data_IF_278399178417
#
_entry.id   IF_278399178417
#
_cell.length_a   1.000
_cell.length_b   1.000
_cell.length_c   1.000
_cell.angle_alpha   90.00
_cell.angle_beta   90.00
_cell.angle_gamma   90.00
#
_symmetry.space_group_name_H-M   'P 1'
#
loop_
_entity.id
_entity.type
_entity.pdbx_description
1 polymer ?
#
# COMPACT_ATOMS: atom_id res chain seq x y z
N UNK A 1 -1.51 -1.36 -13.35
CA UNK A 1 -0.99 -1.86 -12.07
C UNK A 1 -1.51 -3.52 -11.76
N UNK A 2 -0.59 -4.52 -11.07
CA UNK A 2 -1.45 -5.41 -10.66
C UNK A 2 -1.56 -5.64 -9.43
N UNK A 3 -2.96 -6.35 -8.94
CA UNK A 3 -3.76 -6.26 -7.60
C UNK A 3 -3.70 -7.73 -7.13
N UNK A 4 -3.65 -7.17 -6.26
CA UNK A 4 -2.34 -7.79 -4.90
C UNK A 4 -3.58 -8.36 -3.69
N UNK A 5 -3.60 -9.51 -3.44
CA UNK A 5 -4.76 -9.97 -1.78
C UNK A 5 -3.84 -10.42 -1.00
N UNK A 6 -3.79 -9.97 -0.11
CA UNK A 6 -2.90 -10.07 1.04
C UNK A 6 -3.84 -10.63 2.02
N UNK A 7 -3.49 -11.47 2.88
CA UNK A 7 -4.43 -12.37 4.02
C UNK A 7 -3.53 -11.78 5.13
N UNK A 8 -4.22 -12.30 6.51
CA UNK A 8 -4.03 -11.81 7.43
C UNK A 8 -2.76 -12.19 8.07
N UNK A 9 -1.82 -11.41 8.97
CA UNK A 9 -0.29 -11.83 8.99
C UNK A 9 0.29 -12.09 7.91
N UNK A 10 0.14 -11.62 6.39
CA UNK A 10 1.17 -12.02 5.55
C UNK A 10 1.96 -10.73 5.38
N UNK A 11 3.20 -10.65 5.08
CA UNK A 11 4.03 -9.65 4.80
C UNK A 11 3.19 -9.01 3.08
N UNK A 12 3.34 -7.58 2.97
CA UNK A 12 2.90 -6.85 1.55
C UNK A 12 4.30 -7.16 0.73
N UNK A 13 4.02 -7.60 -0.27
CA UNK A 13 4.84 -8.26 -1.31
C UNK A 13 5.80 -6.68 -2.00
N UNK A 14 4.67 -5.53 -2.02
CA UNK A 14 5.10 -4.48 -2.81
C UNK A 14 4.24 -3.50 -2.36
N UNK A 15 4.69 -1.93 -2.62
CA UNK A 15 4.22 -0.68 -2.20
C UNK A 15 2.52 -0.48 -3.20
N UNK A 16 1.66 -0.78 -2.42
CA UNK A 16 0.19 -0.66 -3.59
C UNK A 16 -0.70 0.03 -2.39
N UNK A 17 -1.66 0.59 -2.91
CA UNK A 17 -2.61 1.24 -2.66
C UNK A 17 -3.78 1.10 -2.12
N UNK A 18 -4.63 0.94 -1.05
CA UNK A 18 -5.23 0.11 -0.31
C UNK A 18 -6.70 0.59 -0.43
N UNK A 19 -6.95 -0.51 -1.87
CA UNK A 19 -8.61 -0.51 -2.55
C UNK A 19 -9.61 -0.71 -1.55
N UNK A 20 -9.56 -2.27 -1.10
CA UNK A 20 -10.81 -3.06 -0.59
C UNK A 20 -10.00 -3.69 1.18
N UNK A 21 -10.76 -3.81 2.04
CA UNK A 21 -10.78 -5.19 2.94
C UNK A 21 -12.19 -5.87 3.37
N UNK A 22 -11.82 -7.28 3.66
CA UNK A 22 -12.95 -7.47 4.27
C UNK A 22 -13.51 -7.55 5.87
N UNK A 23 -13.07 -6.31 6.33
CA UNK A 23 -13.65 -5.38 7.35
C UNK A 23 -14.33 -4.51 7.04
N UNK A 24 -15.45 -4.50 7.97
CA UNK A 24 -16.74 -3.87 7.68
C UNK A 24 -16.38 -2.08 7.95
N UNK A 25 -15.46 -2.09 8.54
CA UNK A 25 -14.89 -0.34 8.74
C UNK A 25 -14.32 -0.13 7.84
N UNK A 26 -13.82 -1.22 6.60
CA UNK A 26 -12.73 -0.34 5.87
C UNK A 26 -11.82 0.06 6.17
N UNK A 27 -11.18 -0.01 7.73
CA UNK A 27 -10.04 0.11 7.39
C UNK A 27 -9.24 -1.35 8.25
N UNK A 28 -7.53 -0.95 8.19
CA UNK A 28 -6.89 -2.22 8.95
C UNK A 28 -5.49 -1.83 9.27
N UNK A 29 -5.28 -2.51 10.29
CA UNK A 29 -3.80 -2.37 11.05
C UNK A 29 -3.03 -3.00 10.05
N UNK A 30 -1.79 -1.82 9.82
CA UNK A 30 -0.47 -2.81 9.43
C UNK A 30 0.47 -2.42 10.63
N UNK A 31 1.50 -3.50 10.72
CA UNK A 31 2.50 -3.22 11.45
C UNK A 31 3.92 -3.09 10.67
N UNK A 32 4.18 -1.84 11.34
CA UNK A 32 5.49 -1.20 9.77
C UNK A 32 7.35 -1.68 10.99
N UNK A 33 7.16 -2.76 11.75
CA UNK A 33 8.34 -3.44 12.54
C UNK A 33 9.75 -3.14 11.22
N UNK A 34 9.29 -3.91 10.23
CA UNK A 34 10.47 -3.74 9.40
C UNK A 34 11.08 -2.90 8.55
N UNK A 35 10.33 -2.09 8.95
CA UNK A 35 10.58 -0.38 7.96
C UNK A 35 11.39 0.91 8.62
N UNK A 36 10.74 1.35 9.95
CA UNK A 36 11.14 2.07 11.26
C UNK A 36 11.37 1.46 12.37
N UNK A 37 10.97 0.43 12.91
CA UNK A 37 11.50 -0.68 14.04
C UNK A 37 10.39 -0.19 14.50
N UNK A 38 8.97 0.64 14.39
CA UNK A 38 8.15 0.72 15.22
C UNK A 38 6.99 -0.44 15.06
N UNK A 39 6.51 -0.70 16.82
CA UNK A 39 6.28 -2.01 17.25
C UNK A 39 4.51 -2.00 17.35
N UNK A 40 4.14 -0.62 17.37
CA UNK A 40 3.11 -0.35 16.72
C UNK A 40 2.06 -0.02 15.75
N UNK A 41 0.87 -0.52 15.82
CA UNK A 41 -0.25 -1.03 14.82
C UNK A 41 -0.46 0.50 14.07
N UNK A 42 -0.16 0.70 12.39
CA UNK A 42 -0.66 2.31 11.98
C UNK A 42 -1.90 1.33 11.59
N UNK A 43 -3.21 2.50 11.50
CA UNK A 43 -4.29 2.42 10.74
C UNK A 43 -4.15 2.61 9.21
N UNK A 44 -4.65 2.08 8.75
CA UNK A 44 -4.57 2.33 7.10
C UNK A 44 -6.07 2.00 6.79
N UNK A 45 -6.42 2.46 5.93
CA UNK A 45 -8.36 2.74 5.44
C UNK A 45 -7.95 3.15 3.97
N UNK A 46 -9.18 2.17 3.31
CA UNK A 46 -9.74 1.85 2.07
C UNK A 46 -9.75 2.73 1.35
N UNK A 47 -9.44 2.95 0.26
CA UNK A 47 -10.25 3.90 -0.77
C UNK A 47 -12.09 3.89 -1.00
N UNK A 48 -11.93 4.64 -0.13
CA UNK A 48 -13.89 4.67 -0.36
C UNK A 48 -14.96 4.41 -1.05
N UNK A 49 -14.86 5.16 -2.32
CA UNK A 49 -15.58 4.47 -3.19
C UNK A 49 -15.13 3.32 -3.84
N UNK A 50 -13.95 2.51 -3.59
CA UNK A 50 -13.82 1.19 -3.94
C UNK A 50 -14.37 0.46 -2.69
N UNK A 51 -14.45 0.20 -1.55
CA UNK A 51 -15.54 0.07 -0.13
C UNK A 51 -16.43 -0.24 -0.24
N UNK A 52 -16.60 0.87 -1.08
CA UNK A 52 -18.70 0.91 -0.53
C UNK A 52 -19.07 -0.02 -1.67
N UNK A 53 -18.35 -0.78 -3.04
CA UNK A 53 -18.65 -1.80 -3.90
C UNK A 53 -19.56 -2.90 -3.14
N UNK A 54 -20.77 -3.26 -3.50
CA UNK A 54 -21.44 -4.30 -2.87
C UNK A 54 -20.42 -6.04 -2.98
N UNK A 55 -19.98 -6.00 -4.04
CA UNK A 55 -19.18 -7.41 -4.23
C UNK A 55 -17.75 -6.85 -4.53
N UNK A 56 -17.31 -8.00 -4.36
CA UNK A 56 -15.63 -8.32 -4.25
C UNK A 56 -15.58 -7.95 -5.79
N UNK A 57 -16.13 -9.06 -6.59
CA UNK A 57 -16.12 -9.20 -8.10
C UNK A 57 -16.49 -8.02 -8.44
N UNK A 58 -16.96 -6.34 -7.86
CA UNK A 58 -17.24 -5.38 -8.70
C UNK A 58 -15.94 -4.67 -8.93
N UNK A 59 -15.27 -4.87 -7.99
CA UNK A 59 -13.56 -4.33 -8.14
C UNK A 59 -12.55 -4.55 -9.40
N UNK A 60 -12.56 -5.84 -9.70
CA UNK A 60 -12.49 -5.73 -10.72
C UNK A 60 -13.62 -5.45 -12.59
N UNK A 61 -14.38 -5.18 -12.04
CA UNK A 61 -14.94 -4.18 -13.16
C UNK A 61 -14.91 -3.36 -13.56
N UNK A 62 -14.71 -2.47 -12.30
CA UNK A 62 -14.51 -1.15 -12.18
C UNK A 62 -13.17 -0.15 -13.24
N UNK A 63 -13.50 0.61 -14.03
CA UNK A 63 -12.74 1.79 -14.65
C UNK A 63 -11.91 2.61 -14.01
N UNK A 64 -10.90 2.29 -13.62
CA UNK A 64 -10.18 3.07 -12.58
C UNK A 64 -8.58 3.58 -12.38
N UNK A 65 -7.95 4.39 -12.44
CA UNK A 65 -6.39 4.54 -12.41
C UNK A 65 -5.84 5.65 -11.11
N UNK A 66 -4.97 5.32 -10.77
CA UNK A 66 -4.25 5.82 -10.13
C UNK A 66 -2.80 6.55 -10.23
N UNK A 67 -2.98 8.09 -10.22
CA UNK A 67 -1.49 8.67 -9.96
C UNK A 67 -1.01 8.52 -8.87
N UNK A 68 0.31 8.63 -8.74
CA UNK A 68 0.59 8.67 -7.54
C UNK A 68 2.11 9.24 -8.05
N UNK A 69 2.67 10.15 -7.37
CA UNK A 69 3.57 11.03 -6.96
C UNK A 69 5.11 9.89 -7.30
N UNK A 70 6.35 10.59 -7.74
CA UNK A 70 7.59 10.34 -7.96
C UNK A 70 8.04 9.01 -6.35
N UNK A 71 8.90 8.20 -6.31
CA UNK A 71 8.89 7.46 -5.26
C UNK A 71 9.99 8.57 -4.52
N UNK A 72 10.29 8.07 -3.29
CA UNK A 72 10.15 9.09 -2.63
C UNK A 72 10.99 8.13 -1.04
N UNK A 73 12.02 8.74 -0.53
CA UNK A 73 12.09 7.43 0.32
C UNK A 73 11.81 7.93 1.75
N UNK A 74 11.04 9.24 2.24
CA UNK A 74 10.26 9.53 3.13
C UNK A 74 9.03 8.94 3.50
N UNK A 75 9.11 7.85 4.64
CA UNK A 75 8.09 6.24 4.43
C UNK A 75 6.95 7.38 5.37
N UNK A 76 6.82 8.58 5.76
CA UNK A 76 5.66 9.06 6.11
C UNK A 76 4.70 10.23 4.94
N UNK A 77 5.07 10.26 4.24
CA UNK A 77 4.41 10.74 2.96
C UNK A 77 3.96 10.01 1.70
N UNK A 78 2.74 10.47 1.25
CA UNK A 78 2.43 10.26 0.33
C UNK A 78 1.15 10.91 -0.56
N UNK A 79 1.77 11.43 -1.62
CA UNK A 79 0.44 11.97 -2.70
C UNK A 79 0.18 11.10 -3.68
N UNK A 80 -1.36 11.02 -3.98
CA UNK A 80 -1.81 10.49 -5.03
C UNK A 80 -3.23 10.78 -5.03
N UNK A 81 -3.64 10.48 -6.03
CA UNK A 81 -4.82 10.27 -6.54
C UNK A 81 -5.65 8.96 -7.27
N UNK A 82 -6.48 8.94 -6.57
CA UNK A 82 -7.56 7.85 -7.68
C UNK A 82 -8.68 8.12 -8.54
N UNK A 83 -8.54 8.09 -9.55
CA UNK A 83 -9.93 8.43 -10.51
C UNK A 83 -10.46 7.35 -10.76
N UNK A 84 -11.78 7.05 -10.61
CA UNK A 84 -12.69 6.04 -11.16
C UNK A 84 -13.85 6.81 -12.27
N UNK A 85 -13.67 5.98 -13.34
CA UNK A 85 -14.18 6.68 -14.95
C UNK A 85 -15.41 5.93 -15.05
N UNK A 86 -16.12 4.87 -14.53
CA UNK A 86 -17.11 3.88 -14.47
C UNK A 86 -18.53 4.71 -13.81
N UNK A 87 -18.23 5.53 -13.05
CA UNK A 87 -19.29 6.61 -12.39
C UNK A 87 -19.43 7.70 -12.82
N UNK A 88 -21.08 8.08 -12.95
CA UNK A 88 -21.15 9.46 -13.33
C UNK A 88 -21.67 10.51 -12.08
N UNK A 89 -21.08 11.54 -11.95
CA UNK A 89 -20.23 11.92 -12.31
C UNK A 89 -18.43 10.72 -12.26
N UNK A 90 -17.76 11.24 -12.49
CA UNK A 90 -16.16 10.79 -12.63
C UNK A 90 -16.05 11.17 -10.99
N UNK A 91 -15.48 9.89 -10.06
CA UNK A 91 -15.25 10.18 -8.95
C UNK A 91 -13.64 9.89 -8.77
N UNK A 92 -12.75 11.66 -8.34
CA UNK A 92 -11.67 11.17 -7.80
C UNK A 92 -11.78 11.97 -5.91
N UNK A 93 -10.79 10.94 -5.45
CA UNK A 93 -10.37 10.63 -4.26
C UNK A 93 -8.81 10.80 -4.15
N UNK A 94 -8.82 12.10 -3.52
CA UNK A 94 -7.45 12.12 -2.69
C UNK A 94 -6.12 10.75 -1.74
N UNK A 95 -5.66 10.25 -2.31
CA UNK A 95 -4.73 9.75 -1.58
C UNK A 95 -3.60 10.12 -0.60
N UNK A 96 -3.71 10.05 0.84
CA UNK A 96 -2.64 10.00 1.40
C UNK A 96 -1.56 8.56 2.13
N UNK A 97 -0.68 9.34 2.71
CA UNK A 97 -0.18 7.91 3.50
C UNK A 97 -1.20 6.89 3.91
N UNK A 98 -2.00 7.18 4.38
CA UNK A 98 -2.93 5.96 5.24
C UNK A 98 -3.70 5.18 4.60
N UNK A 99 -3.97 5.64 2.90
CA UNK A 99 -4.59 4.85 1.66
C UNK A 99 -3.28 4.36 1.25
N UNK A 100 -1.47 3.79 2.06
CA UNK A 100 -0.88 3.25 0.80
C UNK A 100 -0.51 2.05 2.14
N UNK A 101 0.07 0.99 1.44
CA UNK A 101 1.04 -0.27 2.51
C UNK A 101 1.98 -0.14 1.51
N UNK A 102 2.83 -0.08 2.69
CA UNK A 102 4.06 -0.73 2.34
C UNK A 102 4.52 -1.83 2.04
N UNK A 103 5.67 -2.26 1.44
CA UNK A 103 6.63 -3.31 1.00
C UNK A 103 7.35 -3.92 2.61
N UNK A 104 6.77 -4.97 2.90
CA UNK A 104 7.59 -6.17 4.28
C UNK A 104 6.60 -5.30 5.49
N UNK A 105 5.97 -4.71 5.12
CA UNK A 105 4.75 -4.77 6.32
C UNK A 105 3.70 -5.63 6.18
N UNK A 106 3.19 -5.87 7.86
CA UNK A 106 2.74 -7.17 7.79
C UNK A 106 1.31 -6.85 8.06
N UNK A 107 0.27 -7.22 7.45
CA UNK A 107 -1.17 -6.70 7.95
C UNK A 107 -1.79 -7.68 9.17
N UNK A 108 -2.63 -7.19 10.47
CA UNK A 108 -2.64 -7.14 11.15
C UNK A 108 -4.22 -8.42 11.34
N UNK A 109 -5.26 -8.15 10.42
CA UNK A 109 -6.44 -8.33 10.64
C UNK A 109 -7.52 -7.94 8.95
N UNK A 110 -8.17 -9.07 9.03
CA UNK A 110 -8.73 -9.49 7.70
C UNK A 110 -8.00 -9.63 6.50
N UNK A 111 -8.91 -9.55 5.43
CA UNK A 111 -7.96 -9.37 3.95
C UNK A 111 -7.87 -7.65 3.32
N UNK A 112 -6.27 -7.62 2.93
CA UNK A 112 -6.65 -6.61 1.90
C UNK A 112 -6.20 -6.74 0.83
N UNK A 113 -6.41 -5.37 -0.09
CA UNK A 113 -6.59 -5.88 -1.46
C UNK A 113 -5.88 -4.66 -1.63
N UNK A 114 -5.33 -4.41 -2.41
CA UNK A 114 -4.42 -3.25 -3.26
C UNK A 114 -3.91 -3.10 -4.31
N UNK A 115 -3.67 -2.45 -5.14
CA UNK A 115 -3.51 -1.81 -6.78
C UNK A 115 -1.70 -1.40 -6.39
N UNK A 116 -0.61 -2.34 -7.20
CA UNK A 116 0.76 -2.41 -6.85
C UNK A 116 1.05 -0.46 -8.19
N UNK A 117 1.97 0.16 -7.04
CA UNK A 117 2.24 1.23 -7.63
C UNK A 117 3.78 1.34 -7.54
N UNK A 118 4.79 0.70 -6.95
CA UNK A 118 6.61 1.03 -6.88
C UNK A 118 6.31 -0.74 -6.70
N UNK A 119 7.36 -1.17 -7.36
CA UNK A 119 7.72 -2.88 -7.51
C UNK A 119 9.78 -2.30 -7.06
N UNK A 120 10.30 -3.23 -6.92
CA UNK A 120 11.67 -3.92 -6.44
C UNK A 120 12.45 -2.85 -6.11
N UNK A 121 13.36 -1.83 -6.88
CA UNK A 121 14.01 -0.84 -6.28
C UNK A 121 13.55 0.55 -6.06
N UNK A 122 12.24 0.68 -6.52
CA UNK A 122 11.57 1.75 -6.47
C UNK A 122 10.32 1.89 -4.94
N UNK A 123 10.38 0.77 -4.14
CA UNK A 123 9.87 0.31 -3.13
C UNK A 123 10.67 0.67 -1.91
N UNK A 124 9.60 1.53 -1.07
CA UNK A 124 10.52 2.23 0.18
C UNK A 124 10.92 1.51 0.75
N UNK A 125 10.98 0.49 0.96
CA UNK A 125 11.65 -0.69 2.04
C UNK A 125 12.92 -1.06 1.20
N UNK A 126 13.25 -1.25 0.10
CA UNK A 126 14.70 -0.86 -0.84
C UNK A 126 14.75 0.20 -0.64
N UNK A 127 14.66 1.60 -1.13
CA UNK A 127 15.35 2.36 -1.13
C UNK A 127 15.87 3.21 0.72
N UNK A 128 15.33 2.48 1.28
CA UNK A 128 15.34 3.04 2.81
C UNK A 128 16.96 2.02 3.13
N UNK A 129 17.10 0.99 2.11
CA UNK A 129 17.89 -0.21 2.60
C UNK A 129 19.03 0.42 2.24
N UNK A 130 20.63 0.33 2.62
CA UNK A 130 22.14 0.70 2.53
C UNK A 130 22.78 -0.30 1.30
N UNK A 131 22.80 0.36 0.46
CA UNK A 131 23.54 -0.56 -0.58
C UNK A 131 24.56 -1.90 -0.01
N UNK A 132 24.63 -2.93 -0.04
CA UNK A 132 25.59 -4.02 0.54
C UNK A 132 26.83 -3.73 0.30
N UNK A 133 28.10 -3.12 1.33
CA UNK A 133 29.18 -2.67 1.06
C UNK A 133 30.28 -4.25 1.76
N UNK A 134 31.02 -4.75 1.06
CA UNK A 134 32.01 -5.61 1.29
C UNK A 134 32.28 -4.88 2.40
N UNK A 135 32.06 -5.78 3.83
CA UNK A 135 32.93 -5.51 4.87
C UNK A 135 34.11 -6.24 4.84
N UNK A 136 35.46 -5.57 5.03
CA UNK A 136 36.44 -5.61 5.02
C UNK A 136 36.83 -5.70 6.21
N UNK A 137 37.93 -6.53 7.23
CA UNK A 137 38.52 -6.54 8.66
C UNK A 137 39.33 -5.50 8.54
N UNK A 138 39.39 -4.86 9.77
CA UNK A 138 40.82 -4.08 9.85
C UNK A 138 41.98 -4.85 10.11
N UNK A 139 42.36 -5.77 9.50
CA UNK A 139 43.11 -7.00 9.82
C UNK A 139 43.98 -7.25 8.58
N UNK A 140 43.19 -6.79 7.67
CA UNK A 140 43.67 -7.22 5.97
C UNK A 140 44.82 -5.52 6.13
#
# INVERSE_FOLDING_TARGET
GDLIIVEKNQRIPSDMVFLRTSEKTGSCFIRTDQLDGETDWKLKVAVSCTQRLPALGDLFSINAYVYAQKPQMDIHSFEGTFTREDSDPTVHESLSIENTLWASTVVASGTVIGVVIYTGKETRSVMNTSNPKNKVGLLD
#
